data_IF_856207941593
#
_entry.id   IF_856207941593
#
_cell.length_a   1.000
_cell.length_b   1.000
_cell.length_c   1.000
_cell.angle_alpha   90.00
_cell.angle_beta   90.00
_cell.angle_gamma   90.00
#
_symmetry.space_group_name_H-M   'P 1'
#
loop_
_entity.id
_entity.type
_entity.pdbx_description
1 polymer ?
#
# COMPACT_ATOMS: atom_id res chain seq x y z
N UNK A 1 48.24 -53.58 11.87
CA UNK A 1 47.25 -52.51 11.73
C UNK A 1 47.11 -51.48 10.35
N UNK A 2 45.46 -51.41 9.91
CA UNK A 2 45.43 -50.87 8.54
C UNK A 2 46.54 -49.82 8.03
N UNK A 3 47.10 -49.10 6.94
CA UNK A 3 47.23 -48.22 5.94
C UNK A 3 46.70 -48.96 4.40
N UNK A 4 45.90 -48.39 4.04
CA UNK A 4 45.58 -47.99 2.62
C UNK A 4 46.24 -46.80 1.96
N UNK A 5 46.86 -46.82 0.80
CA UNK A 5 47.39 -46.37 0.10
C UNK A 5 46.50 -46.66 -2.05
N UNK A 6 45.56 -45.84 -1.97
CA UNK A 6 45.06 -45.86 -3.33
C UNK A 6 46.06 -45.74 -3.95
N UNK A 7 46.37 -46.60 -5.44
CA UNK A 7 46.70 -45.97 -6.56
C UNK A 7 45.77 -45.77 -7.87
N UNK A 8 45.30 -44.11 -7.92
CA UNK A 8 44.54 -43.98 -9.15
C UNK A 8 45.60 -44.23 -10.50
N UNK A 9 44.80 -44.46 -11.77
CA UNK A 9 46.02 -44.76 -12.81
C UNK A 9 45.54 -43.21 -13.28
N UNK A 10 46.82 -42.78 -13.46
CA UNK A 10 46.81 -41.26 -14.22
C UNK A 10 46.61 -41.51 -15.93
N UNK A 11 45.65 -40.22 -15.76
CA UNK A 11 44.93 -40.21 -17.12
C UNK A 11 46.04 -39.43 -18.08
N UNK A 12 46.05 -40.32 -19.63
CA UNK A 12 47.26 -39.54 -20.67
C UNK A 12 46.90 -38.68 -20.83
N UNK A 13 47.42 -37.58 -21.31
CA UNK A 13 47.12 -36.67 -21.62
C UNK A 13 47.28 -36.49 -22.57
N UNK A 14 46.61 -36.02 -23.77
CA UNK A 14 46.89 -35.95 -25.32
C UNK A 14 47.75 -35.62 -25.86
N UNK A 15 48.31 -36.54 -27.37
CA UNK A 15 49.38 -36.17 -27.57
C UNK A 15 48.74 -35.26 -28.50
N UNK A 16 49.63 -33.73 -29.03
CA UNK A 16 49.50 -32.82 -29.86
C UNK A 16 50.27 -33.25 -31.12
N UNK A 17 49.74 -34.40 -31.76
CA UNK A 17 50.18 -35.19 -32.73
C UNK A 17 49.02 -35.63 -33.82
N UNK A 18 48.05 -34.62 -34.85
CA UNK A 18 48.07 -35.16 -35.91
C UNK A 18 47.76 -34.44 -37.21
N UNK A 19 48.87 -33.78 -37.77
CA UNK A 19 48.49 -33.47 -38.95
C UNK A 19 47.50 -34.17 -39.86
N UNK A 20 47.10 -33.04 -41.02
CA UNK A 20 46.79 -33.93 -42.41
C UNK A 20 46.02 -35.02 -42.49
N UNK A 21 45.03 -35.58 -42.44
CA UNK A 21 44.40 -36.30 -42.97
C UNK A 21 43.34 -35.68 -43.89
N UNK A 22 43.84 -35.34 -45.30
CA UNK A 22 42.48 -35.32 -46.37
C UNK A 22 41.99 -36.70 -46.66
N UNK A 23 40.67 -36.31 -45.86
CA UNK A 23 39.83 -38.07 -46.23
C UNK A 23 38.76 -36.96 -47.10
N UNK A 24 38.71 -37.12 -48.13
CA UNK A 24 37.36 -36.90 -49.55
C UNK A 24 36.34 -38.32 -49.37
N UNK A 25 35.66 -37.56 -48.17
CA UNK A 25 34.08 -39.09 -48.36
C UNK A 25 33.39 -38.73 -49.43
N UNK A 26 33.63 -39.68 -50.55
CA UNK A 26 32.07 -38.97 -51.23
C UNK A 26 31.00 -39.57 -50.98
N UNK A 27 30.24 -38.69 -51.21
CA UNK A 27 28.66 -39.00 -50.66
C UNK A 27 27.56 -39.55 -51.22
N UNK A 28 28.03 -40.30 -52.38
CA UNK A 28 26.87 -41.00 -53.41
C UNK A 28 26.88 -42.26 -53.48
N UNK A 29 27.57 -43.39 -51.85
CA UNK A 29 26.33 -44.50 -51.84
C UNK A 29 26.27 -44.87 -50.18
N UNK A 30 24.84 -44.53 -49.97
CA UNK A 30 24.22 -45.11 -49.47
C UNK A 30 22.66 -44.64 -49.54
N UNK A 31 21.95 -45.22 -50.21
CA UNK A 31 20.27 -44.92 -50.23
C UNK A 31 19.96 -45.92 -48.84
N UNK A 32 19.27 -44.99 -47.85
CA UNK A 32 19.28 -45.53 -46.44
C UNK A 32 19.27 -44.26 -45.49
N UNK A 33 18.03 -44.28 -44.89
CA UNK A 33 16.92 -42.96 -44.55
C UNK A 33 17.59 -42.99 -42.83
N UNK A 34 19.13 -42.65 -42.38
CA UNK A 34 19.38 -42.59 -41.32
C UNK A 34 19.66 -40.39 -41.17
N UNK A 35 19.03 -39.60 -40.77
CA UNK A 35 19.19 -38.56 -40.52
C UNK A 35 20.28 -38.03 -39.78
N UNK A 36 20.89 -38.00 -40.77
CA UNK A 36 22.44 -37.46 -40.79
C UNK A 36 22.84 -35.91 -39.80
N UNK A 37 22.48 -35.84 -38.90
CA UNK A 37 22.68 -34.29 -38.15
C UNK A 37 24.52 -33.96 -38.56
N UNK A 38 23.73 -32.70 -39.45
CA UNK A 38 25.34 -31.63 -40.06
C UNK A 38 25.64 -31.47 -38.82
N UNK A 39 26.79 -32.13 -38.22
CA UNK A 39 27.94 -31.27 -37.40
C UNK A 39 27.48 -29.04 -37.88
N UNK A 40 27.04 -28.19 -37.34
CA UNK A 40 27.36 -26.88 -37.61
C UNK A 40 28.61 -26.47 -37.92
N UNK A 41 28.97 -25.80 -38.88
CA UNK A 41 29.97 -25.63 -39.57
C UNK A 41 31.17 -24.63 -38.96
N UNK A 42 30.15 -23.61 -37.95
CA UNK A 42 30.35 -22.70 -37.39
C UNK A 42 30.08 -22.82 -36.19
N UNK A 43 31.07 -22.65 -34.94
CA UNK A 43 30.69 -22.23 -33.24
C UNK A 43 29.53 -21.85 -33.25
N UNK A 44 28.32 -21.58 -32.78
CA UNK A 44 27.40 -20.45 -32.64
C UNK A 44 28.07 -19.52 -31.48
N UNK A 45 27.93 -18.35 -31.69
CA UNK A 45 28.90 -17.30 -31.29
C UNK A 45 27.63 -17.20 -29.91
N UNK A 46 28.33 -17.48 -28.27
CA UNK A 46 27.46 -16.55 -27.41
C UNK A 46 27.64 -15.40 -27.87
N UNK A 47 25.68 -15.65 -27.27
CA UNK A 47 24.86 -13.81 -27.40
C UNK A 47 25.87 -13.67 -26.13
N UNK A 48 26.64 -11.87 -26.37
CA UNK A 48 27.23 -11.48 -25.40
C UNK A 48 26.02 -10.55 -24.20
N UNK A 49 26.16 -11.43 -23.44
CA UNK A 49 24.59 -11.03 -22.37
C UNK A 49 24.94 -9.43 -22.25
N UNK A 50 24.08 -9.05 -21.97
CA UNK A 50 24.58 -7.75 -21.69
C UNK A 50 24.70 -7.17 -20.56
N UNK A 51 25.86 -6.37 -20.38
CA UNK A 51 26.78 -6.46 -19.39
C UNK A 51 26.15 -4.85 -18.78
N UNK A 52 25.01 -4.55 -18.16
CA UNK A 52 24.26 -4.10 -17.73
C UNK A 52 24.81 -2.70 -16.96
N UNK A 53 25.72 -2.87 -16.35
CA UNK A 53 26.85 -2.19 -15.00
C UNK A 53 28.06 -2.95 -15.60
N UNK A 54 28.58 -1.57 -16.38
CA UNK A 54 29.68 -1.74 -16.59
C UNK A 54 29.93 -0.87 -14.52
N UNK A 55 31.05 -0.87 -13.83
CA UNK A 55 30.77 -0.10 -12.36
C UNK A 55 31.64 1.20 -13.09
N UNK A 56 30.78 2.16 -13.61
CA UNK A 56 31.09 3.49 -13.72
C UNK A 56 31.10 4.30 -12.58
N UNK A 57 32.01 5.02 -11.76
CA UNK A 57 31.60 5.55 -10.76
C UNK A 57 30.83 6.56 -10.84
N UNK A 58 30.31 7.33 -12.42
CA UNK A 58 29.94 8.41 -13.06
C UNK A 58 28.72 7.93 -12.89
N UNK A 59 27.95 6.37 -13.66
CA UNK A 59 27.16 6.08 -13.34
C UNK A 59 26.56 5.96 -12.47
N UNK A 60 26.85 5.64 -11.36
CA UNK A 60 26.35 5.42 -9.98
C UNK A 60 26.40 7.26 -8.80
N UNK A 61 27.00 8.09 -9.44
CA UNK A 61 26.81 9.75 -9.25
C UNK A 61 26.04 10.19 -10.02
N UNK A 62 25.32 10.01 -11.23
CA UNK A 62 24.06 10.73 -11.80
C UNK A 62 22.86 10.28 -11.38
N UNK A 63 22.95 8.85 -10.86
CA UNK A 63 21.63 7.69 -10.57
C UNK A 63 21.52 8.38 -9.34
N UNK A 64 22.35 8.99 -8.21
CA UNK A 64 22.30 9.15 -6.95
C UNK A 64 21.60 10.35 -6.69
N UNK A 65 21.95 11.49 -8.03
CA UNK A 65 21.04 12.58 -8.58
C UNK A 65 19.99 12.45 -8.39
N UNK A 66 19.77 11.88 -9.69
CA UNK A 66 18.44 11.45 -9.86
C UNK A 66 17.21 10.72 -9.20
N UNK A 67 17.74 9.96 -7.79
CA UNK A 67 16.94 9.90 -7.04
C UNK A 67 16.81 10.68 -5.43
N UNK A 68 17.87 11.45 -5.81
CA UNK A 68 17.84 12.81 -4.83
C UNK A 68 16.65 13.76 -4.88
N UNK A 69 16.75 14.11 -6.19
CA UNK A 69 15.96 15.16 -6.89
C UNK A 69 14.41 14.66 -7.03
N UNK A 70 14.26 13.03 -7.28
CA UNK A 70 12.68 12.42 -7.46
C UNK A 70 12.63 12.27 -5.61
N UNK A 71 13.53 11.85 -5.10
CA UNK A 71 12.90 12.02 -3.14
C UNK A 71 12.40 13.25 -2.58
N UNK A 72 13.22 14.58 -3.03
CA UNK A 72 12.84 15.79 -2.96
C UNK A 72 11.57 16.07 -3.91
N UNK A 73 11.37 15.90 -4.98
CA UNK A 73 9.85 15.97 -5.24
C UNK A 73 8.48 15.44 -4.84
N UNK A 74 9.34 13.83 -4.41
CA UNK A 74 8.17 13.29 -3.51
C UNK A 74 7.53 14.30 -2.22
N UNK A 75 8.39 14.58 -1.59
CA UNK A 75 8.42 15.31 -0.34
C UNK A 75 7.64 16.41 -0.49
N UNK A 76 7.82 17.34 -1.93
CA UNK A 76 7.39 18.39 -2.02
C UNK A 76 6.24 18.23 -2.76
N UNK A 77 6.13 17.11 -3.56
CA UNK A 77 4.50 16.74 -4.11
C UNK A 77 3.55 15.70 -2.88
N UNK A 78 4.15 14.90 -1.74
CA UNK A 78 2.94 14.61 -1.21
C UNK A 78 3.17 14.63 0.34
N UNK A 79 3.81 15.97 0.67
CA UNK A 79 3.96 16.52 2.00
C UNK A 79 3.52 17.34 2.51
N UNK A 80 3.72 18.67 0.95
CA UNK A 80 4.18 20.18 1.64
C UNK A 80 3.28 20.61 0.32
N UNK A 81 2.06 19.80 -0.53
CA UNK A 81 1.30 20.17 -1.51
C UNK A 81 -0.36 20.43 -0.96
N UNK A 82 -0.63 20.24 0.70
CA UNK A 82 -1.60 20.50 1.36
C UNK A 82 -1.53 21.57 1.95
N UNK A 83 -0.06 22.21 2.14
CA UNK A 83 0.60 23.30 3.28
C UNK A 83 0.35 24.49 1.99
N UNK A 84 0.86 24.60 1.34
CA UNK A 84 0.97 25.84 0.35
C UNK A 84 0.63 25.59 -1.23
N UNK A 85 0.23 26.52 -1.34
CA UNK A 85 -0.14 26.58 -3.16
C UNK A 85 0.82 26.93 -3.95
N UNK A 86 0.78 27.20 -5.55
CA UNK A 86 2.33 27.52 -6.32
C UNK A 86 2.73 29.13 -5.84
N UNK A 87 2.07 29.57 -5.06
CA UNK A 87 2.31 31.09 -4.89
C UNK A 87 2.66 31.39 -3.53
N UNK A 88 2.92 30.43 -3.22
CA UNK A 88 3.62 30.56 -1.54
C UNK A 88 2.10 31.10 -0.21
N UNK A 89 0.96 31.14 -0.99
CA UNK A 89 -0.07 31.52 -0.10
C UNK A 89 -0.42 30.30 0.76
N UNK A 90 -1.23 29.81 1.60
CA UNK A 90 -1.27 28.59 2.37
C UNK A 90 -2.70 28.69 1.63
N UNK A 91 -3.10 27.39 0.65
CA UNK A 91 -4.20 26.90 0.15
C UNK A 91 -4.90 26.85 1.24
N UNK A 92 -6.11 27.52 1.58
CA UNK A 92 -7.16 27.42 2.24
C UNK A 92 -7.57 25.94 2.49
N UNK A 93 -7.55 25.42 3.20
CA UNK A 93 -7.66 23.76 3.64
C UNK A 93 -8.82 23.29 3.47
N UNK A 94 -9.15 23.39 1.54
CA UNK A 94 -9.97 22.32 1.17
C UNK A 94 -9.43 21.16 1.16
N UNK A 95 -9.42 20.70 2.67
CA UNK A 95 -8.97 19.35 3.02
C UNK A 95 -9.14 18.47 1.50
N UNK A 96 -8.33 17.62 0.90
CA UNK A 96 -8.37 16.66 0.37
C UNK A 96 -9.32 15.73 1.38
N UNK A 97 -10.76 15.38 0.42
CA UNK A 97 -11.67 14.77 1.32
C UNK A 97 -11.05 13.64 1.48
N UNK A 98 -10.86 13.40 2.95
CA UNK A 98 -11.11 12.34 3.50
C UNK A 98 -13.03 13.24 4.51
N UNK A 99 -13.43 12.97 3.29
CA UNK A 99 -15.20 14.24 3.42
C UNK A 99 -16.02 13.34 4.26
N UNK A 100 -15.81 12.28 5.08
CA UNK A 100 -16.34 10.96 5.63
C UNK A 100 -16.29 11.05 6.93
N UNK A 101 -15.36 12.00 7.76
CA UNK A 101 -15.19 11.72 9.11
C UNK A 101 -15.75 12.49 10.11
N UNK A 102 -15.51 13.63 9.57
CA UNK A 102 -16.28 14.91 9.81
C UNK A 102 -17.70 15.40 9.40
N UNK A 103 -18.38 15.78 10.88
CA UNK A 103 -20.19 15.94 10.67
C UNK A 103 -19.53 17.30 10.05
N UNK A 104 -20.70 17.88 8.81
CA UNK A 104 -20.94 19.05 8.36
C UNK A 104 -21.74 19.77 9.73
N UNK A 105 -21.55 20.82 9.83
CA UNK A 105 -22.23 22.04 10.48
C UNK A 105 -23.84 21.81 10.29
N UNK A 106 -24.34 21.78 9.07
CA UNK A 106 -26.09 21.20 9.11
C UNK A 106 -26.07 19.81 9.33
N UNK A 107 -25.49 19.00 9.62
CA UNK A 107 -25.46 17.40 9.72
C UNK A 107 -25.55 17.60 11.37
N UNK A 108 -24.89 18.24 11.65
CA UNK A 108 -24.52 18.20 13.44
C UNK A 108 -25.97 18.58 13.83
N UNK A 109 -26.45 20.01 13.72
CA UNK A 109 -27.53 20.59 13.75
C UNK A 109 -28.83 19.66 13.72
N UNK A 110 -28.87 19.17 12.36
CA UNK A 110 -30.05 18.15 12.48
C UNK A 110 -29.88 16.89 13.41
N UNK A 111 -28.48 16.21 13.44
CA UNK A 111 -28.64 14.93 14.58
C UNK A 111 -28.29 15.14 15.51
N UNK A 112 -28.53 17.19 16.18
CA UNK A 112 -27.95 17.30 17.73
C UNK A 112 -29.68 17.39 17.53
N UNK A 113 -30.33 18.03 16.85
CA UNK A 113 -32.00 18.38 17.14
C UNK A 113 -33.11 17.14 17.54
N UNK A 114 -32.47 15.80 16.65
CA UNK A 114 -33.03 14.67 16.85
C UNK A 114 -32.66 14.33 17.88
N UNK A 115 -31.45 14.11 18.85
CA UNK A 115 -30.74 13.91 19.80
C UNK A 115 -31.90 14.36 21.02
N UNK A 116 -32.04 15.70 21.21
CA UNK A 116 -32.25 16.25 21.82
C UNK A 116 -33.80 16.33 22.32
N UNK A 117 -34.23 15.62 20.87
CA UNK A 117 -36.01 15.00 21.14
C UNK A 117 -35.98 14.04 21.74
N UNK A 118 -35.29 13.23 21.55
CA UNK A 118 -35.08 11.79 22.04
C UNK A 118 -34.99 11.72 23.27
N UNK A 119 -33.92 12.35 23.91
CA UNK A 119 -33.33 12.47 25.08
C UNK A 119 -34.84 12.92 26.18
N UNK A 120 -35.20 14.23 25.33
CA UNK A 120 -36.13 14.73 26.27
C UNK A 120 -37.41 13.62 26.18
N UNK A 121 -37.48 12.94 25.13
CA UNK A 121 -38.36 11.84 25.39
C UNK A 121 -38.60 10.94 25.90
N UNK A 122 -37.43 10.46 26.23
CA UNK A 122 -36.86 9.17 27.11
C UNK A 122 -36.86 9.37 28.43
N UNK A 123 -36.73 10.78 28.96
CA UNK A 123 -36.30 11.30 30.54
C UNK A 123 -37.74 11.84 30.62
N UNK A 124 -38.57 12.26 29.95
CA UNK A 124 -40.00 12.47 29.78
C UNK A 124 -40.10 14.69 30.36
N UNK A 125 -38.43 15.17 30.12
CA UNK A 125 -38.32 16.43 30.55
C UNK A 125 -38.92 17.27 30.16
N UNK A 126 -39.36 18.70 31.37
CA UNK A 126 -39.94 19.72 30.85
C UNK A 126 -38.85 20.94 30.42
N UNK A 127 -39.73 21.39 29.78
CA UNK A 127 -38.80 22.74 28.92
C UNK A 127 -37.94 23.48 29.40
N UNK A 128 -37.46 23.53 31.32
CA UNK A 128 -36.35 24.51 32.29
C UNK A 128 -35.23 23.19 32.00
N UNK A 129 -35.26 21.55 31.43
CA UNK A 129 -33.91 21.39 31.41
C UNK A 129 -32.97 21.18 29.96
N UNK A 130 -32.12 21.75 30.08
CA UNK A 130 -31.27 21.81 28.59
C UNK A 130 -30.43 20.75 28.43
N UNK A 131 -31.07 20.11 27.03
CA UNK A 131 -30.47 18.99 26.78
C UNK A 131 -28.89 19.26 25.17
N UNK A 132 -28.02 19.28 25.07
CA UNK A 132 -26.80 19.96 24.75
C UNK A 132 -26.14 18.58 24.35
N UNK A 133 -25.75 18.81 22.76
CA UNK A 133 -24.78 17.77 22.10
C UNK A 133 -23.24 18.92 22.13
N UNK A 134 -22.21 17.82 23.05
CA UNK A 134 -21.04 18.51 22.77
C UNK A 134 -19.78 17.77 21.76
N UNK A 135 -19.91 16.77 21.16
CA UNK A 135 -19.39 16.03 20.47
C UNK A 135 -20.22 15.16 19.24
N UNK A 136 -20.04 15.22 18.30
CA UNK A 136 -20.25 14.27 16.93
C UNK A 136 -19.12 13.81 16.28
N UNK A 137 -19.16 12.37 15.86
CA UNK A 137 -17.96 11.66 15.37
C UNK A 137 -19.16 10.75 14.17
N UNK A 138 -18.60 11.03 12.66
CA UNK A 138 -19.03 10.29 11.59
C UNK A 138 -17.94 8.67 11.01
N UNK A 139 -18.41 7.75 10.86
CA UNK A 139 -18.25 6.96 10.55
C UNK A 139 -18.81 5.91 9.69
N UNK A 140 -18.55 6.29 8.58
CA UNK A 140 -18.93 5.36 7.42
C UNK A 140 -20.17 5.74 7.41
N UNK A 141 -21.61 4.79 7.86
CA UNK A 141 -23.07 5.27 7.99
C UNK A 141 -23.60 5.75 9.26
N UNK A 142 -22.76 5.05 10.29
CA UNK A 142 -22.98 5.29 11.60
C UNK A 142 -22.11 6.96 12.10
N UNK A 143 -23.23 7.52 13.23
CA UNK A 143 -22.59 8.51 13.71
C UNK A 143 -23.34 8.27 15.03
N UNK A 144 -21.96 8.83 15.77
CA UNK A 144 -21.40 8.69 17.08
C UNK A 144 -21.91 10.37 17.68
N UNK A 145 -23.27 10.33 18.67
CA UNK A 145 -23.12 11.76 19.31
C UNK A 145 -23.05 11.63 20.66
N UNK A 146 -22.65 12.32 21.56
CA UNK A 146 -22.12 12.56 23.04
C UNK A 146 -22.42 13.70 23.00
N UNK A 147 -23.55 14.11 24.76
CA UNK A 147 -23.67 15.46 25.13
C UNK A 147 -24.07 15.20 26.28
N UNK A 148 -24.95 16.28 26.96
CA UNK A 148 -25.08 16.58 28.61
C UNK A 148 -26.70 16.73 28.48
N UNK A 149 -27.15 16.34 29.74
CA UNK A 149 -28.51 17.25 30.15
C UNK A 149 -27.98 17.67 31.41
N UNK A 150 -28.82 18.82 31.66
CA UNK A 150 -28.64 19.50 32.96
C UNK A 150 -30.08 19.31 33.45
N UNK A 151 -30.44 18.37 34.36
CA UNK A 151 -31.68 18.66 35.34
C UNK A 151 -31.63 19.31 36.20
N UNK A 152 -30.64 20.16 36.81
CA UNK A 152 -30.71 21.05 37.63
C UNK A 152 -29.34 21.65 37.82
N UNK A 153 -29.23 22.96 38.18
CA UNK A 153 -27.63 23.61 37.60
C UNK A 153 -26.27 22.52 38.59
N UNK A 154 -26.70 21.32 39.28
CA UNK A 154 -25.73 20.42 39.70
C UNK A 154 -25.96 19.45 39.68
N UNK A 155 -26.69 18.98 39.03
CA UNK A 155 -26.91 17.54 38.21
C UNK A 155 -27.26 17.51 36.50
N UNK A 156 -25.62 17.33 36.37
CA UNK A 156 -25.96 16.32 35.05
C UNK A 156 -25.77 15.55 34.65
N UNK A 157 -26.17 14.62 33.74
CA UNK A 157 -25.94 13.20 33.35
C UNK A 157 -25.71 13.48 32.11
N UNK A 158 -24.76 12.22 31.74
CA UNK A 158 -24.68 12.25 30.18
C UNK A 158 -25.22 11.09 29.04
N UNK A 159 -25.42 11.41 28.28
CA UNK A 159 -25.89 10.83 27.02
C UNK A 159 -25.22 10.44 25.67
N UNK A 160 -25.22 9.20 25.43
CA UNK A 160 -24.19 8.83 23.97
C UNK A 160 -25.51 8.11 22.87
N UNK A 161 -25.70 8.68 21.86
CA UNK A 161 -26.54 8.50 20.55
C UNK A 161 -25.80 7.49 19.53
N UNK A 162 -26.24 7.02 19.23
CA UNK A 162 -26.14 6.43 17.97
C UNK A 162 -27.41 6.15 16.50
N UNK A 163 -26.13 6.86 15.61
CA UNK A 163 -27.44 7.02 14.17
C UNK A 163 -26.90 6.07 13.39
N UNK A 164 -27.51 5.58 12.86
CA UNK A 164 -27.43 4.44 11.55
C UNK A 164 -28.47 5.09 10.12
N UNK A 165 -27.57 5.22 9.05
CA UNK A 165 -28.62 5.82 7.99
C UNK A 165 -29.34 6.79 8.28
N UNK A 166 -28.87 7.88 9.13
CA UNK A 166 -29.34 9.10 9.80
C UNK A 166 -31.15 8.86 10.68
N UNK A 167 -31.05 7.15 11.15
CA UNK A 167 -32.17 7.06 12.33
C UNK A 167 -31.40 6.67 13.25
N UNK A 168 -32.16 7.35 14.26
CA UNK A 168 -31.37 6.93 15.78
C UNK A 168 -31.66 4.94 15.85
N UNK A 169 -30.73 4.76 16.47
CA UNK A 169 -30.30 3.02 16.56
C UNK A 169 -30.11 2.97 18.16
N UNK A 170 -29.30 3.48 18.58
CA UNK A 170 -29.27 3.38 20.41
C UNK A 170 -28.75 4.54 20.80
N UNK A 171 -29.73 4.91 21.97
CA UNK A 171 -29.56 5.79 22.80
C UNK A 171 -29.54 5.05 23.88
N UNK A 172 -27.98 6.07 24.79
CA UNK A 172 -27.91 5.52 26.43
C UNK A 172 -27.75 7.13 26.96
N UNK A 173 -28.39 6.46 28.35
CA UNK A 173 -28.44 7.76 29.33
C UNK A 173 -28.13 7.50 30.20
N UNK A 174 -26.42 7.85 30.83
CA UNK A 174 -25.78 7.41 32.41
C UNK A 174 -25.96 6.13 32.84
N UNK A 175 -25.70 5.66 31.42
CA UNK A 175 -25.36 4.16 31.25
C UNK A 175 -26.50 3.11 30.96
N UNK A 176 -27.83 3.47 30.70
CA UNK A 176 -28.87 2.87 30.97
C UNK A 176 -29.49 2.94 29.22
N UNK A 177 -29.67 2.26 28.58
CA UNK A 177 -30.31 1.81 27.31
C UNK A 177 -31.36 2.44 27.05
N UNK A 178 -32.08 3.22 26.37
CA UNK A 178 -33.36 3.33 26.03
C UNK A 178 -33.92 3.30 25.03
N UNK A 179 -32.81 2.85 24.18
CA UNK A 179 -33.52 2.67 22.34
C UNK A 179 -32.41 1.85 21.58
N UNK A 180 -32.86 1.10 20.83
CA UNK A 180 -32.26 -0.27 20.68
C UNK A 180 -32.34 -0.53 19.33
#
# INVERSE_FOLDING_TARGET
>A
MKTTVSKTIPFKKRDEDKKNSKYNFDINKNSGSSKVIRYPKYKKKKDKGVKIIKNNKFFVIVLGLIMFFSLLSFIDNNLLKDKYGPNGKPLKSHSRASSSLLVSETEFSQFSDKTESSVRSALKLSGEHSVKTKTMHKNGNYIYSQGDVSLNKDNIIYFDAIFENKQLKSLLIDGKEYLK
#
